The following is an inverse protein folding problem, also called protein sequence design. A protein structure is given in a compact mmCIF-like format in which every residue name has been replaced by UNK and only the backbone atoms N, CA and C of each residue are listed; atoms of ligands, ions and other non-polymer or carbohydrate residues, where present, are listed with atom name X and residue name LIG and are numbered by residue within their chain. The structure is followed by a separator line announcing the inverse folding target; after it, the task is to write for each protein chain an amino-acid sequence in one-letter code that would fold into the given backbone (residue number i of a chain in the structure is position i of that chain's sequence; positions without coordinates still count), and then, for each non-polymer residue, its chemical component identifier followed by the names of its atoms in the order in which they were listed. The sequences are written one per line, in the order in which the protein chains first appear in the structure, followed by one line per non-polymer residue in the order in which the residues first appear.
data_IF_447314094759
#
_entry.id   IF_447314094759
#
_cell.length_a   1.000
_cell.length_b   1.000
_cell.length_c   1.000
_cell.angle_alpha   90.00
_cell.angle_beta   90.00
_cell.angle_gamma   90.00
#
_symmetry.space_group_name_H-M   'P 1'
#
loop_
_entity.id
_entity.type
_entity.pdbx_description
1 polymer ?
#
# COMPACT_ATOMS: atom_id res chain seq x y z
N UNK A 1 18.11 -12.60 -46.84
CA UNK A 1 17.02 -11.42 -46.21
C UNK A 1 17.42 -10.92 -44.91
N UNK A 2 18.39 -9.92 -44.92
CA UNK A 2 18.01 -8.85 -43.91
C UNK A 2 16.65 -8.43 -43.15
N UNK A 3 16.46 -7.72 -42.39
CA UNK A 3 17.30 -7.09 -41.17
C UNK A 3 16.89 -6.67 -39.76
N UNK A 4 17.75 -6.61 -38.90
CA UNK A 4 18.02 -6.19 -37.45
C UNK A 4 16.75 -5.75 -36.56
N UNK A 5 17.05 -6.52 -35.48
CA UNK A 5 17.94 -5.95 -34.23
C UNK A 5 16.99 -4.25 -33.57
N UNK A 6 17.13 -4.24 -32.24
CA UNK A 6 17.05 -3.39 -31.29
C UNK A 6 15.49 -3.11 -30.99
N UNK A 7 15.00 -2.61 -29.43
CA UNK A 7 14.86 -1.49 -29.27
C UNK A 7 14.95 -2.32 -27.44
N UNK A 8 15.95 -2.02 -26.80
CA UNK A 8 15.98 -2.03 -25.03
C UNK A 8 15.20 -0.99 -24.08
N UNK A 9 15.26 -2.03 -23.08
CA UNK A 9 14.73 -0.76 -21.92
C UNK A 9 13.34 0.11 -22.24
N UNK A 10 12.45 -0.50 -21.47
CA UNK A 10 11.65 0.66 -20.88
C UNK A 10 11.62 0.69 -18.92
N UNK A 11 12.84 1.46 -18.31
CA UNK A 11 12.19 1.84 -17.22
C UNK A 11 11.47 2.62 -16.73
N UNK A 12 10.12 1.95 -16.62
CA UNK A 12 9.13 3.07 -16.34
C UNK A 12 9.59 3.81 -14.78
N UNK A 13 9.94 4.58 -14.77
CA UNK A 13 9.98 5.68 -13.32
C UNK A 13 8.71 6.52 -13.91
N UNK A 14 7.67 5.88 -12.43
CA UNK A 14 6.56 6.52 -12.54
C UNK A 14 7.03 8.39 -11.66
N UNK A 15 6.97 8.87 -11.77
CA UNK A 15 7.42 10.50 -11.34
C UNK A 15 5.60 10.80 -11.26
N UNK A 16 4.92 10.86 -10.08
CA UNK A 16 3.88 11.99 -10.46
C UNK A 16 4.44 12.92 -9.57
N UNK A 17 4.24 14.10 -10.25
CA UNK A 17 4.34 15.82 -9.90
C UNK A 17 3.03 16.17 -9.99
N UNK A 18 2.76 16.72 -8.94
CA UNK A 18 1.64 18.06 -9.11
C UNK A 18 1.22 18.52 -10.02
N UNK A 19 -0.21 18.54 -10.48
CA UNK A 19 -0.93 19.72 -10.98
C UNK A 19 -2.02 20.25 -10.51
N UNK A 20 -1.86 21.64 -9.96
CA UNK A 20 -2.67 22.69 -9.58
C UNK A 20 -3.99 22.98 -10.55
N UNK A 21 -5.18 23.20 -10.15
CA UNK A 21 -6.28 23.79 -11.36
C UNK A 21 -6.32 24.81 -10.82
N UNK A 22 -6.25 26.05 -10.74
CA UNK A 22 -7.31 27.21 -10.77
C UNK A 22 -7.99 27.69 -11.82
N UNK A 23 -9.14 28.55 -11.38
CA UNK A 23 -10.04 29.03 -12.34
C UNK A 23 -10.59 30.02 -11.86
N UNK A 24 -10.56 30.92 -11.94
CA UNK A 24 -10.91 32.54 -11.44
C UNK A 24 -11.67 33.29 -12.41
N UNK A 25 -13.08 33.51 -12.43
CA UNK A 25 -13.83 34.35 -13.06
C UNK A 25 -15.07 35.17 -12.10
N UNK A 26 -14.61 36.45 -12.45
CA UNK A 26 -15.97 37.75 -11.54
C UNK A 26 -17.53 37.79 -12.34
N UNK A 27 -18.45 38.58 -12.13
CA UNK A 27 -18.91 39.10 -10.92
C UNK A 27 -20.13 39.65 -11.17
N UNK A 28 -20.61 40.25 -10.14
CA UNK A 28 -22.23 41.14 -10.39
C UNK A 28 -23.51 40.94 -10.39
N UNK A 29 -24.54 40.70 -10.32
CA UNK A 29 -25.02 41.87 -8.80
C UNK A 29 -26.27 41.84 -7.77
N UNK A 30 -26.43 42.31 -6.82
CA UNK A 30 -27.36 43.00 -6.51
C UNK A 30 -28.49 41.86 -5.71
N UNK A 31 -29.23 41.58 -4.58
CA UNK A 31 -30.58 41.68 -4.00
C UNK A 31 -30.40 41.28 -2.47
N UNK A 32 -30.41 42.13 -1.81
CA UNK A 32 -30.75 41.64 0.38
C UNK A 32 -32.16 41.20 -0.08
N UNK A 33 -32.32 40.38 1.24
CA UNK A 33 -33.15 39.80 2.04
C UNK A 33 -32.49 39.00 3.31
N UNK A 34 -32.37 39.32 4.30
CA UNK A 34 -33.30 38.42 5.75
C UNK A 34 -34.42 38.74 6.04
N UNK A 35 -35.18 38.33 7.21
CA UNK A 35 -34.32 36.84 7.88
C UNK A 35 -35.79 35.75 7.71
N UNK A 36 -34.92 34.53 8.07
CA UNK A 36 -35.69 33.86 9.54
C UNK A 36 -35.07 32.50 9.85
N UNK A 37 -35.15 31.85 11.07
CA UNK A 37 -34.76 30.89 11.63
C UNK A 37 -35.33 29.12 11.32
N UNK A 38 -34.49 28.67 11.14
CA UNK A 38 -34.78 27.29 11.21
C UNK A 38 -33.41 26.84 11.67
N UNK A 39 -33.63 26.06 12.94
CA UNK A 39 -32.28 25.50 13.28
C UNK A 39 -32.69 23.62 13.04
N UNK A 40 -31.61 23.14 13.02
CA UNK A 40 -31.53 21.94 13.01
C UNK A 40 -29.94 21.42 13.55
N UNK A 41 -30.01 21.76 14.81
CA UNK A 41 -28.89 20.54 15.09
C UNK A 41 -28.86 19.67 14.48
N UNK A 42 -27.43 18.66 13.99
CA UNK A 42 -27.17 17.59 13.59
C UNK A 42 -26.02 17.71 14.00
N UNK A 43 -25.73 18.02 15.60
CA UNK A 43 -24.27 17.36 16.00
C UNK A 43 -24.25 15.57 15.89
N UNK A 44 -23.41 14.97 14.83
CA UNK A 44 -22.57 13.49 14.70
C UNK A 44 -21.43 14.57 14.20
N UNK A 45 -20.54 14.19 15.35
CA UNK A 45 -19.55 13.40 15.56
C UNK A 45 -17.77 13.78 14.32
N UNK A 46 -17.83 14.83 14.38
CA UNK A 46 -16.26 14.62 13.99
C UNK A 46 -15.11 14.39 15.54
N UNK A 47 -15.30 13.50 16.60
CA UNK A 47 -14.31 13.09 17.36
C UNK A 47 -13.08 13.08 17.27
N UNK A 48 -13.00 14.65 17.02
CA UNK A 48 -11.91 14.49 17.50
C UNK A 48 -11.24 14.48 18.50
N UNK A 49 -10.52 12.98 18.74
CA UNK A 49 -9.64 12.44 20.04
C UNK A 49 -8.40 13.71 19.35
N UNK A 50 -8.00 15.15 19.64
CA UNK A 50 -7.14 15.82 19.98
C UNK A 50 -7.00 15.44 21.51
N UNK A 51 -6.66 14.28 21.86
CA UNK A 51 -6.22 13.96 23.12
C UNK A 51 -5.08 14.41 23.10
N UNK A 52 -4.33 15.39 24.14
CA UNK A 52 -3.09 15.99 25.21
C UNK A 52 -2.55 14.82 24.62
N UNK A 53 -1.71 13.99 23.72
CA UNK A 53 -0.97 12.95 23.77
C UNK A 53 0.16 14.11 24.00
N UNK A 54 0.62 14.13 25.01
CA UNK A 54 1.96 14.68 25.18
C UNK A 54 3.33 14.84 24.32
N UNK A 55 3.23 16.04 23.87
CA UNK A 55 4.63 16.04 22.90
C UNK A 55 5.71 15.35 23.05
N UNK A 56 5.98 14.95 23.97
CA UNK A 56 6.78 13.35 24.48
C UNK A 56 6.64 12.06 23.83
N UNK A 57 5.41 12.15 23.16
CA UNK A 57 4.97 10.54 22.67
C UNK A 57 5.35 10.49 21.12
N UNK A 58 5.14 12.12 20.66
CA UNK A 58 5.10 12.00 19.17
C UNK A 58 6.81 12.28 18.49
N UNK A 59 7.59 12.87 19.99
CA UNK A 59 8.67 12.42 20.03
C UNK A 59 9.76 11.07 19.72
N UNK A 60 9.18 10.58 21.29
CA UNK A 60 9.37 8.91 21.11
C UNK A 60 9.36 8.50 19.82
N UNK A 61 7.96 8.51 18.69
CA UNK A 61 8.00 7.87 17.42
C UNK A 61 8.91 8.42 16.58
N UNK A 62 9.41 9.15 16.76
CA UNK A 62 9.64 10.22 15.40
C UNK A 62 11.28 9.65 16.03
N UNK A 63 11.66 9.89 17.32
CA UNK A 63 13.25 9.14 17.49
C UNK A 63 13.93 7.56 17.30
N UNK A 64 12.57 6.84 17.40
CA UNK A 64 12.20 5.56 17.27
C UNK A 64 12.68 5.45 15.79
N UNK A 65 11.80 5.83 14.91
CA UNK A 65 11.93 5.91 13.21
C UNK A 65 13.14 6.44 12.64
N UNK A 66 13.84 7.05 13.04
CA UNK A 66 15.19 7.73 12.83
C UNK A 66 15.86 6.54 12.91
N UNK A 67 16.20 6.44 14.19
CA UNK A 67 17.14 5.33 15.15
C UNK A 67 17.06 3.94 14.44
N UNK A 68 16.12 3.32 15.00
CA UNK A 68 15.82 1.60 14.23
C UNK A 68 15.02 1.42 12.68
N UNK A 69 14.61 2.64 12.45
CA UNK A 69 13.87 2.19 10.88
C UNK A 69 15.49 3.06 9.73
N UNK A 70 15.98 3.46 10.64
CA UNK A 70 17.07 4.49 9.27
C UNK A 70 16.32 5.55 8.66
N UNK A 71 15.13 6.01 8.80
CA UNK A 71 14.06 6.90 8.04
C UNK A 71 15.12 8.41 8.39
N UNK A 72 14.77 9.14 7.31
CA UNK A 72 15.34 10.68 7.30
C UNK A 72 14.20 11.43 8.35
N UNK A 73 15.04 12.31 9.23
CA UNK A 73 14.21 12.99 10.15
C UNK A 73 12.77 13.64 9.08
N UNK A 74 12.56 14.47 8.14
CA UNK A 74 11.32 14.56 7.11
C UNK A 74 10.58 13.47 6.94
N UNK A 75 10.98 12.80 6.73
CA UNK A 75 10.01 10.79 6.43
C UNK A 75 9.69 10.38 8.02
N UNK A 76 10.83 10.52 8.77
CA UNK A 76 10.21 10.07 10.38
C UNK A 76 9.00 10.69 10.73
N UNK A 77 9.08 12.08 10.64
CA UNK A 77 7.80 13.33 10.97
C UNK A 77 6.69 13.18 10.21
N UNK A 78 6.70 12.35 8.99
CA UNK A 78 5.74 12.59 7.80
C UNK A 78 5.04 10.87 8.71
N UNK A 79 5.91 9.80 8.63
CA UNK A 79 5.25 9.09 9.35
C UNK A 79 4.79 9.04 10.64
N UNK A 80 5.11 9.13 11.55
CA UNK A 80 4.99 9.43 12.85
C UNK A 80 3.63 9.98 12.83
N UNK A 81 3.03 10.32 12.05
CA UNK A 81 1.43 11.61 11.62
C UNK A 81 0.58 9.83 11.36
N UNK A 82 0.85 8.76 11.13
CA UNK A 82 0.02 8.21 10.61
C UNK A 82 0.41 6.59 12.33
N UNK A 83 1.52 6.54 12.45
CA UNK A 83 1.41 5.85 13.34
C UNK A 83 2.01 6.27 14.64
N UNK A 84 1.91 5.73 15.81
CA UNK A 84 1.83 6.49 17.06
C UNK A 84 2.13 5.07 18.37
N UNK A 85 3.94 4.86 18.82
CA UNK A 85 4.53 4.15 19.34
C UNK A 85 4.58 4.25 20.67
N UNK A 86 4.02 3.21 21.48
CA UNK A 86 3.97 3.66 22.75
C UNK A 86 5.43 2.85 23.66
N UNK A 87 5.65 1.88 23.05
CA UNK A 87 6.66 0.87 22.96
C UNK A 87 7.64 0.26 22.03
N UNK A 88 8.89 -0.13 21.95
CA UNK A 88 9.22 -0.46 21.01
C UNK A 88 9.16 -1.71 20.91
N UNK A 89 9.11 -2.76 21.77
CA UNK A 89 8.95 -4.09 22.00
C UNK A 89 8.07 -4.92 20.80
N UNK A 90 7.31 -4.36 20.55
CA UNK A 90 6.21 -4.72 18.96
C UNK A 90 6.99 -4.55 17.79
N UNK A 91 7.32 -3.28 17.92
CA UNK A 91 8.10 -2.57 16.27
C UNK A 91 9.21 -3.23 16.04
N UNK A 92 10.00 -3.68 17.36
CA UNK A 92 11.79 -4.49 16.81
C UNK A 92 10.97 -5.87 16.54
N UNK A 93 9.96 -6.66 17.18
CA UNK A 93 9.17 -7.94 17.30
C UNK A 93 9.06 -7.86 15.45
N UNK A 94 8.52 -6.72 14.90
CA UNK A 94 7.71 -6.71 13.15
C UNK A 94 9.20 -6.46 12.46
N UNK A 95 10.46 -5.47 12.97
CA UNK A 95 11.53 -5.35 12.26
C UNK A 95 12.23 -6.86 12.29
N UNK A 96 12.12 -7.46 13.35
CA UNK A 96 13.12 -8.72 13.33
C UNK A 96 12.37 -9.71 12.30
N UNK A 97 11.24 -9.77 12.23
CA UNK A 97 10.59 -10.55 11.19
C UNK A 97 10.36 -10.37 10.01
N UNK A 98 10.88 -9.21 9.41
CA UNK A 98 11.17 -8.97 8.22
C UNK A 98 12.60 -8.88 7.99
N UNK A 99 13.46 -8.74 8.76
CA UNK A 99 14.88 -9.30 8.23
C UNK A 99 15.09 -10.20 8.58
N UNK A 100 14.50 -11.37 9.12
CA UNK A 100 14.53 -12.54 8.83
C UNK A 100 14.32 -13.04 7.42
N UNK A 101 12.82 -11.94 7.27
CA UNK A 101 12.64 -12.89 5.60
C UNK A 101 13.04 -12.11 4.04
N UNK A 102 14.75 -11.31 4.82
CA UNK A 102 15.32 -11.23 4.02
C UNK A 102 15.20 -9.40 3.38
N UNK A 103 14.85 -8.78 4.24
CA UNK A 103 14.64 -7.22 4.14
C UNK A 103 16.21 -6.98 4.64
N UNK A 104 16.88 -6.28 3.46
CA UNK A 104 17.56 -5.14 4.06
C UNK A 104 17.42 -3.87 4.50
N UNK A 105 18.03 -3.09 5.45
CA UNK A 105 18.01 -2.17 6.07
C UNK A 105 17.71 -1.09 5.02
N UNK A 106 18.09 -0.88 4.06
CA UNK A 106 17.29 -0.04 2.99
C UNK A 106 16.50 -0.26 2.32
N UNK A 107 16.09 -1.54 2.17
CA UNK A 107 14.19 -2.10 1.96
C UNK A 107 13.61 -1.89 2.92
N UNK A 108 13.50 -2.21 4.61
CA UNK A 108 13.01 -1.72 5.97
C UNK A 108 13.16 -0.37 5.61
N UNK A 109 14.09 0.38 5.65
CA UNK A 109 13.65 2.29 5.22
C UNK A 109 12.62 2.37 4.42
N UNK A 110 12.57 2.04 3.36
CA UNK A 110 11.78 2.55 2.49
C UNK A 110 10.16 1.76 2.41
N UNK A 111 10.36 0.62 3.21
CA UNK A 111 9.24 -0.17 3.44
C UNK A 111 8.38 0.23 4.75
N UNK A 112 8.71 0.73 5.86
CA UNK A 112 8.39 1.54 7.14
C UNK A 112 7.88 2.95 6.20
N UNK A 113 8.69 3.46 5.65
CA UNK A 113 8.40 4.89 5.18
C UNK A 113 7.48 5.05 4.53
N UNK A 114 6.71 4.18 3.66
CA UNK A 114 5.19 3.88 2.70
C UNK A 114 4.40 2.84 3.84
N UNK A 115 4.73 2.19 4.60
CA UNK A 115 3.51 1.90 5.84
C UNK A 115 3.71 1.95 6.98
N UNK A 116 4.21 2.88 7.73
CA UNK A 116 4.39 2.94 9.14
C UNK A 116 3.14 2.44 10.15
N UNK A 117 1.94 2.08 9.69
CA UNK A 117 1.50 1.32 10.66
C UNK A 117 1.67 -0.46 10.78
N UNK A 118 2.43 -0.71 9.91
CA UNK A 118 2.43 -2.08 10.03
C UNK A 118 3.44 -2.52 11.35
N UNK A 119 4.09 -1.49 12.12
CA UNK A 119 4.80 -1.73 13.11
C UNK A 119 4.00 -1.72 14.81
N UNK A 120 2.59 -1.87 14.05
CA UNK A 120 1.64 -2.13 15.07
C UNK A 120 1.21 -3.52 15.17
N UNK A 121 1.23 -3.80 13.85
CA UNK A 121 0.44 -5.07 13.72
C UNK A 121 1.25 -6.30 14.45
N UNK A 122 0.07 -7.53 14.78
CA UNK A 122 1.08 -8.57 15.03
C UNK A 122 1.69 -9.86 14.58
N UNK A 123 2.95 -9.37 14.95
CA UNK A 123 3.94 -10.39 13.93
C UNK A 123 3.63 -11.85 13.73
N UNK A 124 3.47 -12.54 14.90
CA UNK A 124 3.46 -13.71 14.81
C UNK A 124 2.01 -14.20 14.01
N UNK A 125 0.74 -13.22 14.44
CA UNK A 125 -0.95 -14.12 14.35
C UNK A 125 -1.14 -13.15 12.79
N UNK A 126 -0.20 -11.98 12.52
CA UNK A 126 -0.97 -11.29 11.65
C UNK A 126 0.27 -11.17 10.27
N UNK A 127 1.40 -10.88 10.77
CA UNK A 127 2.61 -10.80 9.23
C UNK A 127 3.14 -12.36 9.17
N UNK A 128 3.59 -13.38 9.96
CA UNK A 128 3.66 -14.50 9.51
C UNK A 128 3.22 -15.06 8.47
N UNK A 129 1.85 -15.51 8.94
CA UNK A 129 0.99 -16.66 8.47
C UNK A 129 0.97 -15.71 6.82
N UNK A 130 0.61 -15.01 6.04
CA UNK A 130 1.00 -13.82 5.15
C UNK A 130 2.35 -14.47 4.23
N UNK A 131 3.89 -14.24 4.84
CA UNK A 131 5.01 -14.29 4.99
C UNK A 131 5.33 -15.64 4.26
N UNK A 132 4.93 -16.48 5.04
CA UNK A 132 4.77 -18.12 5.23
C UNK A 132 3.93 -18.36 3.61
N UNK A 133 2.95 -17.74 3.30
CA UNK A 133 1.81 -18.38 2.20
C UNK A 133 2.43 -17.63 1.03
N UNK A 134 3.45 -16.86 0.73
CA UNK A 134 4.22 -16.57 0.08
C UNK A 134 4.98 -17.12 -0.81
N UNK A 135 6.25 -17.74 0.60
CA UNK A 135 6.83 -18.42 0.34
C UNK A 135 6.58 -19.93 -0.11
N UNK A 136 5.32 -20.53 0.69
CA UNK A 136 4.96 -21.64 0.23
C UNK A 136 4.45 -22.02 -1.91
N UNK A 137 3.96 -20.59 -2.16
CA UNK A 137 4.12 -20.39 -3.46
C UNK A 137 5.12 -20.55 -4.10
N UNK A 138 6.64 -20.93 -3.68
CA UNK A 138 7.94 -20.30 -4.13
C UNK A 138 8.28 -19.85 -4.73
N UNK A 139 7.47 -18.46 -4.18
CA UNK A 139 8.74 -17.40 -4.25
C UNK A 139 9.84 -17.14 -3.13
N UNK A 140 10.97 -16.78 -3.47
CA UNK A 140 12.40 -16.65 -2.71
C UNK A 140 12.21 -15.75 -1.70
N UNK A 141 12.95 -15.50 -0.56
CA UNK A 141 12.85 -14.64 0.44
C UNK A 141 13.22 -13.16 0.03
N UNK A 142 14.27 -13.04 -1.43
CA UNK A 142 14.96 -12.18 -1.69
C UNK A 142 13.75 -11.66 -2.85
N UNK A 143 12.94 -12.36 -3.83
CA UNK A 143 12.07 -11.39 -4.19
C UNK A 143 10.80 -11.47 -3.22
N UNK A 144 10.55 -11.77 -2.17
CA UNK A 144 9.31 -11.41 -1.39
C UNK A 144 9.77 -9.74 -0.73
N UNK A 145 11.11 -10.33 -0.53
CA UNK A 145 12.08 -8.75 -0.11
C UNK A 145 11.64 -7.90 -1.01
N UNK A 146 11.81 -8.16 -1.95
CA UNK A 146 11.78 -6.63 -2.79
C UNK A 146 10.33 -6.39 -3.35
N UNK A 147 9.16 -7.10 -3.46
CA UNK A 147 7.43 -7.06 -3.55
C UNK A 147 7.11 -6.05 -2.37
N UNK A 148 7.50 -6.74 -0.72
CA UNK A 148 7.13 -6.11 -0.13
C UNK A 148 7.56 -4.44 0.44
N UNK A 149 9.05 -4.08 -0.12
CA UNK A 149 9.72 -3.25 -0.07
C UNK A 149 9.47 -1.57 -1.30
N UNK A 150 8.53 -2.20 -2.37
CA UNK A 150 7.54 -1.90 -3.48
C UNK A 150 6.23 -1.89 -2.78
N UNK A 151 5.70 -2.91 -2.13
CA UNK A 151 4.33 -2.66 -2.18
C UNK A 151 4.13 -3.37 -0.88
N UNK A 152 4.21 -2.30 0.29
CA UNK A 152 3.95 -3.36 2.09
C UNK A 152 1.99 -3.21 2.50
N UNK A 153 1.97 -2.60 1.64
CA UNK A 153 0.16 -2.83 2.04
C UNK A 153 -0.59 -4.10 1.50
N UNK A 154 0.32 -4.94 1.24
CA UNK A 154 0.28 -6.48 0.56
C UNK A 154 -0.01 -6.92 2.34
N UNK A 155 0.50 -6.43 3.04
CA UNK A 155 0.42 -6.95 4.16
C UNK A 155 -0.55 -6.37 5.48
N UNK A 156 -1.38 -5.20 5.06
CA UNK A 156 -2.67 -4.66 5.73
C UNK A 156 -3.37 -5.74 5.17
N UNK A 157 -4.15 -6.29 4.21
CA UNK A 157 -4.75 -6.95 3.33
C UNK A 157 -5.03 -8.50 4.22
N UNK A 158 -6.16 -9.26 4.33
CA UNK A 158 -6.56 -10.23 4.64
C UNK A 158 -6.10 -11.17 4.16
N UNK A 159 -5.27 -12.55 4.85
CA UNK A 159 -5.23 -13.29 4.35
C UNK A 159 -5.79 -14.46 3.41
N UNK A 160 -7.06 -14.52 4.53
CA UNK A 160 -8.01 -15.60 4.18
C UNK A 160 -9.30 -14.41 2.74
N UNK A 161 -9.50 -13.70 3.13
CA UNK A 161 -10.91 -12.48 2.90
C UNK A 161 -10.22 -12.28 1.67
N UNK A 162 -9.05 -11.59 1.32
CA UNK A 162 -8.46 -11.07 0.29
C UNK A 162 -7.08 -11.45 -1.20
N UNK A 163 -6.61 -11.66 -0.02
CA UNK A 163 -5.22 -12.43 -0.60
C UNK A 163 -5.21 -13.97 -1.25
N UNK A 164 -6.24 -15.23 -0.64
CA UNK A 164 -6.50 -16.06 -1.15
C UNK A 164 -7.41 -16.13 -2.32
N UNK A 165 -8.56 -15.70 -2.23
CA UNK A 165 -9.61 -15.23 -3.16
C UNK A 165 -8.61 -14.99 -4.76
N UNK A 166 -7.67 -14.02 -4.55
CA UNK A 166 -7.06 -13.50 -5.65
C UNK A 166 -6.20 -14.22 -6.13
N UNK A 167 -5.75 -15.35 -5.40
CA UNK A 167 -4.44 -16.23 -5.53
C UNK A 167 -5.41 -17.26 -6.61
N UNK A 168 -6.41 -18.04 -5.85
CA UNK A 168 -7.36 -18.63 -6.51
C UNK A 168 -7.70 -18.36 -8.00
N UNK A 169 -8.08 -17.21 -7.87
CA UNK A 169 -8.33 -16.40 -9.10
C UNK A 169 -7.34 -16.54 -10.21
N UNK A 170 -6.45 -16.16 -9.58
CA UNK A 170 -5.67 -16.58 -10.61
C UNK A 170 -4.99 -17.88 -11.39
N UNK A 171 -5.46 -18.84 -10.14
CA UNK A 171 -5.11 -20.21 -10.67
C UNK A 171 -5.99 -20.50 -11.22
N UNK A 172 -7.24 -20.33 -11.35
CA UNK A 172 -8.43 -20.52 -12.11
C UNK A 172 -8.33 -20.02 -13.81
N UNK A 173 -7.50 -18.74 -13.99
CA UNK A 173 -6.97 -18.25 -15.26
C UNK A 173 -6.11 -18.69 -16.24
N UNK A 174 -4.53 -18.88 -15.36
CA UNK A 174 -3.39 -19.29 -16.05
C UNK A 174 -2.77 -20.62 -14.96
N UNK A 175 -2.05 -21.26 -15.66
CA UNK A 175 -1.35 -22.51 -15.48
C UNK A 175 -0.24 -21.77 -14.05
N UNK A 176 -0.66 -22.68 -13.22
CA UNK A 176 0.30 -22.26 -11.72
C UNK A 176 1.95 -21.97 -12.11
N UNK A 177 2.66 -22.55 -13.14
CA UNK A 177 4.11 -22.13 -13.43
C UNK A 177 3.95 -20.66 -13.46
N UNK A 178 3.09 -20.40 -14.07
CA UNK A 178 2.74 -18.68 -14.45
C UNK A 178 2.13 -17.92 -13.55
N UNK A 179 1.75 -17.94 -12.51
CA UNK A 179 0.71 -17.48 -11.30
C UNK A 179 2.30 -16.88 -10.30
N UNK A 180 3.19 -17.49 -10.31
CA UNK A 180 4.23 -17.22 -9.25
C UNK A 180 4.87 -16.15 -9.96
N UNK A 181 5.16 -16.50 -11.72
CA UNK A 181 5.57 -15.29 -12.03
C UNK A 181 4.54 -13.66 -12.15
N UNK A 182 3.52 -13.80 -12.30
CA UNK A 182 2.62 -12.58 -12.26
C UNK A 182 2.96 -12.13 -11.34
N UNK A 183 2.77 -13.03 -9.82
CA UNK A 183 2.78 -12.52 -8.78
C UNK A 183 4.32 -11.80 -8.26
N UNK A 184 5.34 -12.12 -8.61
CA UNK A 184 6.77 -11.44 -8.44
C UNK A 184 6.80 -10.23 -9.65
N UNK A 185 6.00 -10.19 -10.74
CA UNK A 185 6.08 -9.22 -11.58
C UNK A 185 5.38 -8.02 -11.18
N UNK A 186 4.23 -8.36 -10.80
CA UNK A 186 2.96 -7.25 -10.69
C UNK A 186 2.02 -7.33 -9.18
N UNK A 187 3.18 -6.53 -8.62
CA UNK A 187 2.45 -5.65 -7.14
C UNK A 187 1.34 -5.37 -7.09
N UNK A 188 0.44 -4.74 -8.13
CA UNK A 188 -0.20 -3.85 -8.26
C UNK A 188 -1.77 -5.04 -8.51
N UNK A 189 -1.69 -5.85 -8.81
CA UNK A 189 -2.96 -6.86 -8.42
C UNK A 189 -3.02 -7.24 -7.13
N UNK A 190 -2.23 -7.27 -6.24
CA UNK A 190 -2.91 -6.98 -4.91
C UNK A 190 -3.45 -5.82 -4.39
N UNK A 191 -3.06 -5.08 -5.04
CA UNK A 191 -3.10 -3.64 -4.58
C UNK A 191 -5.02 -3.40 -4.69
N UNK A 192 -5.18 -3.78 -5.98
CA UNK A 192 -6.66 -3.19 -5.97
C UNK A 192 -7.89 -4.46 -5.74
N UNK A 193 -7.66 -5.38 -5.79
CA UNK A 193 -8.18 -7.32 -5.55
C UNK A 193 -8.52 -7.23 -7.19
N UNK A 194 -8.62 -8.65 -7.13
CA UNK A 194 -9.27 -9.00 -8.94
C UNK A 194 -10.37 -8.24 -9.24
N UNK A 195 -11.24 -8.46 -8.35
CA UNK A 195 -12.81 -8.06 -8.31
C UNK A 195 -12.90 -6.47 -9.04
N UNK A 196 -11.95 -5.69 -8.71
CA UNK A 196 -12.12 -4.41 -9.11
C UNK A 196 -11.83 -3.91 -10.71
N UNK A 197 -10.48 -4.78 -11.20
CA UNK A 197 -10.03 -4.14 -12.44
C UNK A 197 -10.00 -5.72 -13.09
N UNK A 198 -9.83 -6.63 -12.42
CA UNK A 198 -9.54 -7.92 -13.38
C UNK A 198 -10.52 -8.17 -13.98
N UNK A 199 -11.74 -8.76 -13.20
CA UNK A 199 -12.79 -9.22 -13.84
C UNK A 199 -13.15 -8.65 -15.18
N UNK A 200 -13.73 -7.48 -14.81
CA UNK A 200 -14.33 -6.69 -16.15
C UNK A 200 -13.45 -6.43 -16.99
N UNK A 201 -12.44 -6.47 -16.81
CA UNK A 201 -11.40 -6.34 -17.89
C UNK A 201 -11.32 -7.82 -19.12
N UNK A 202 -11.12 -8.98 -18.17
CA UNK A 202 -11.35 -10.32 -18.68
C UNK A 202 -12.29 -10.63 -19.30
N UNK A 203 -13.79 -10.09 -18.77
CA UNK A 203 -14.80 -10.20 -19.39
C UNK A 203 -15.67 -9.53 -20.86
N UNK A 204 -14.38 -8.06 -21.13
CA UNK A 204 -14.43 -7.61 -21.67
C UNK A 204 -13.72 -7.85 -23.01
N UNK A 205 -12.57 -8.80 -22.50
CA UNK A 205 -11.64 -9.51 -23.52
C UNK A 205 -12.17 -10.72 -24.38
N UNK A 206 -13.10 -11.51 -23.31
CA UNK A 206 -13.72 -12.59 -23.68
C UNK A 206 -14.91 -12.03 -24.87
N UNK A 207 -15.83 -10.97 -24.42
CA UNK A 207 -16.21 -10.63 -25.41
C UNK A 207 -15.52 -10.01 -26.92
N UNK A 208 -14.45 -9.87 -26.66
CA UNK A 208 -13.85 -8.82 -27.85
C UNK A 208 -13.08 -10.17 -28.63
N UNK A 209 -13.59 -11.60 -28.26
CA UNK A 209 -12.53 -12.55 -28.71
C UNK A 209 -11.65 -12.89 -28.54
N UNK A 210 -10.84 -12.03 -27.77
CA UNK A 210 -8.92 -11.95 -27.08
C UNK A 210 -8.45 -13.64 -26.61
N UNK A 211 -9.70 -14.00 -25.49
CA UNK A 211 -9.63 -15.35 -24.64
C UNK A 211 -10.71 -16.30 -25.00
N UNK A 212 -9.82 -17.42 -25.97
CA UNK A 212 -11.30 -18.60 -25.41
C UNK A 212 -10.85 -18.68 -24.66
N UNK A 213 -11.59 -19.43 -23.80
CA UNK A 213 -11.71 -20.78 -22.87
C UNK A 213 -11.13 -21.68 -23.02
N UNK A 214 -9.77 -22.06 -22.51
CA UNK A 214 -9.00 -23.20 -22.44
C UNK A 214 -9.42 -24.54 -21.92
#
# INVERSE_FOLDING_TARGET
MALLFKLKSLRLGYSILSSTFASKTKRFVVGDRKPSNFSLQNQLLCRHFTSEISANQHNFTVTYLINSCGLSPKAAISASKKVELQTPERADSVLALVRNHGLSEAQLSKFVRLHPEVLLADPEQTLLPKLRFFISLGISKEDLAKTLAFCPQILSRSLEKEILPDYNFLRSLIPENKVVSVLKGRSWFFFEGHSKNVVPNIDLLRQLGGIRSV
#
